data_IF_500942907477
#
_entry.id   IF_500942907477
#
_cell.length_a   1.000
_cell.length_b   1.000
_cell.length_c   1.000
_cell.angle_alpha   90.00
_cell.angle_beta   90.00
_cell.angle_gamma   90.00
#
_symmetry.space_group_name_H-M   'P 1'
#
loop_
_entity.id
_entity.type
_entity.pdbx_description
1 polymer ?
#
# COMPACT_ATOMS: atom_id res chain seq x y z
N UNK A 1 -26.16 17.26 -9.34
CA UNK A 1 -25.87 17.77 -8.13
C UNK A 1 -25.05 16.19 -6.74
N UNK A 2 -23.63 16.14 -6.76
CA UNK A 2 -23.02 15.31 -6.23
C UNK A 2 -23.30 15.16 -5.19
N UNK A 3 -24.32 14.48 -4.13
CA UNK A 3 -24.57 14.69 -2.76
C UNK A 3 -23.32 14.64 -1.42
N UNK A 4 -23.28 15.39 -0.94
CA UNK A 4 -21.94 15.02 0.43
C UNK A 4 -21.63 13.56 0.76
N UNK A 5 -23.08 13.18 0.44
CA UNK A 5 -23.21 11.54 1.08
C UNK A 5 -22.41 9.96 0.30
N UNK A 6 -22.85 10.79 -0.92
CA UNK A 6 -22.24 10.13 -2.05
C UNK A 6 -20.31 10.36 -1.87
N UNK A 7 -20.00 11.16 -1.80
CA UNK A 7 -18.39 11.54 -1.78
C UNK A 7 -18.33 10.72 -0.98
N UNK A 8 -18.55 10.81 0.28
CA UNK A 8 -18.03 10.38 1.90
C UNK A 8 -18.21 8.98 1.24
N UNK A 9 -19.65 8.25 1.02
CA UNK A 9 -19.42 6.97 0.60
C UNK A 9 -18.52 6.37 -0.26
N UNK A 10 -17.63 7.14 -1.13
CA UNK A 10 -16.96 6.87 -2.40
C UNK A 10 -15.19 6.84 -1.49
N UNK A 11 -15.35 7.61 -0.42
CA UNK A 11 -14.13 8.06 -0.23
C UNK A 11 -14.31 7.17 1.34
N UNK A 12 -14.92 7.12 2.34
CA UNK A 12 -14.74 6.08 3.00
C UNK A 12 -15.22 4.35 2.94
N UNK A 13 -15.86 4.15 1.93
CA UNK A 13 -16.72 2.85 1.92
C UNK A 13 -17.85 2.50 2.85
N UNK A 14 -18.64 1.84 2.16
CA UNK A 14 -20.11 1.43 2.81
C UNK A 14 -20.07 0.60 3.61
N UNK A 15 -19.39 -0.23 4.33
CA UNK A 15 -19.47 -1.31 5.37
C UNK A 15 -18.19 -1.47 6.01
N UNK A 16 -18.38 -1.25 7.24
CA UNK A 16 -17.80 -1.16 8.29
C UNK A 16 -16.66 -2.17 8.51
N UNK A 17 -17.65 -3.38 8.34
CA UNK A 17 -16.68 -5.03 8.82
C UNK A 17 -15.67 -5.05 7.96
N UNK A 18 -15.94 -4.72 6.94
CA UNK A 18 -14.55 -4.89 5.58
C UNK A 18 -13.94 -4.20 5.78
N UNK A 19 -13.95 -2.58 6.43
CA UNK A 19 -13.00 -1.61 6.45
C UNK A 19 -12.41 -1.90 7.50
N UNK A 20 -12.65 -2.75 8.87
CA UNK A 20 -11.98 -3.05 9.97
C UNK A 20 -10.73 -4.11 9.48
N UNK A 21 -11.64 -5.56 8.17
CA UNK A 21 -10.57 -6.39 8.22
C UNK A 21 -9.22 -6.17 6.98
N UNK A 22 -10.24 -4.89 6.26
CA UNK A 22 -8.77 -4.31 5.34
C UNK A 22 -7.80 -3.69 6.02
N UNK A 23 -8.04 -3.52 7.14
CA UNK A 23 -7.36 -2.55 8.31
C UNK A 23 -6.31 -3.70 8.85
N UNK A 24 -6.73 -4.62 9.40
CA UNK A 24 -6.36 -5.70 10.08
C UNK A 24 -5.03 -6.36 8.49
N UNK A 25 -5.04 -6.46 7.75
CA UNK A 25 -4.81 -6.92 6.45
C UNK A 25 -3.49 -5.62 6.10
N UNK A 26 -3.80 -4.24 6.20
CA UNK A 26 -2.85 -3.47 5.69
C UNK A 26 -1.88 -3.47 7.46
N UNK A 27 -2.66 -3.92 8.83
CA UNK A 27 -1.23 -3.76 9.64
C UNK A 27 -0.75 -5.49 9.65
N UNK A 28 -0.88 -6.42 8.91
CA UNK A 28 -0.65 -7.73 8.89
C UNK A 28 0.29 -7.21 7.51
N UNK A 29 -0.08 -6.46 6.34
CA UNK A 29 1.31 -6.04 4.80
C UNK A 29 2.31 -5.16 5.93
N UNK A 30 2.26 -4.31 6.71
CA UNK A 30 3.30 -3.60 7.31
C UNK A 30 4.18 -4.23 7.89
N UNK A 31 3.75 -5.23 9.11
CA UNK A 31 4.47 -5.50 9.76
C UNK A 31 5.17 -6.73 9.19
N UNK A 32 4.80 -7.61 8.08
CA UNK A 32 5.81 -8.42 7.35
C UNK A 32 6.65 -7.63 6.09
N UNK A 33 6.26 -6.43 6.06
CA UNK A 33 7.50 -5.88 5.20
C UNK A 33 8.59 -5.24 6.08
N UNK A 34 7.79 -4.57 7.55
CA UNK A 34 9.28 -4.20 8.33
C UNK A 34 10.17 -5.72 8.47
N UNK A 35 9.44 -6.89 9.04
CA UNK A 35 10.22 -7.73 9.39
C UNK A 35 11.17 -8.42 8.76
N UNK A 36 10.32 -8.59 7.56
CA UNK A 36 11.42 -9.06 6.34
C UNK A 36 12.53 -7.80 5.99
N UNK A 37 12.86 -6.69 5.64
CA UNK A 37 12.99 -5.73 5.42
C UNK A 37 14.52 -5.89 6.51
N UNK A 38 14.28 -5.69 7.98
CA UNK A 38 14.76 -6.02 8.89
C UNK A 38 15.49 -7.30 8.53
N UNK A 39 15.01 -8.63 8.65
CA UNK A 39 15.55 -10.00 8.51
C UNK A 39 16.85 -9.76 7.36
N UNK A 40 16.35 -9.10 6.43
CA UNK A 40 17.56 -9.10 4.83
C UNK A 40 18.70 -8.51 5.08
N UNK A 41 18.07 -7.17 6.07
CA UNK A 41 19.34 -6.49 6.60
C UNK A 41 19.93 -7.50 7.34
N UNK A 42 19.81 -7.93 8.84
CA UNK A 42 20.73 -8.54 9.61
C UNK A 42 21.04 -9.68 8.82
N UNK A 43 20.53 -10.90 7.88
CA UNK A 43 20.96 -11.60 7.39
C UNK A 43 22.15 -11.90 5.88
N UNK A 44 21.84 -10.24 5.87
CA UNK A 44 22.67 -10.18 4.49
C UNK A 44 22.05 -11.21 3.26
N UNK A 45 20.96 -11.24 3.20
CA UNK A 45 20.02 -12.05 1.93
C UNK A 45 19.70 -11.21 1.09
N UNK A 46 19.66 -11.26 -0.30
CA UNK A 46 19.34 -10.70 -1.36
C UNK A 46 18.10 -10.46 -1.29
N UNK A 47 16.90 -11.62 -0.59
CA UNK A 47 15.37 -11.72 -0.86
C UNK A 47 14.96 -10.42 -0.84
N UNK A 48 15.28 -9.23 0.07
CA UNK A 48 14.62 -8.35 0.36
C UNK A 48 13.31 -7.56 -0.60
N UNK A 49 14.28 -7.38 -1.35
CA UNK A 49 14.11 -6.44 -3.03
C UNK A 49 12.84 -7.20 -3.64
N UNK A 50 12.96 -8.18 -4.29
CA UNK A 50 12.37 -9.10 -5.03
C UNK A 50 10.93 -8.92 -4.00
N UNK A 51 10.60 -9.44 -2.68
CA UNK A 51 10.16 -9.33 -1.53
C UNK A 51 8.70 -8.66 -1.34
N UNK A 52 9.62 -7.00 -1.00
CA UNK A 52 8.94 -6.09 -1.42
C UNK A 52 8.01 -5.62 -2.22
N UNK A 53 8.61 -6.14 -3.79
CA UNK A 53 7.76 -5.88 -4.77
C UNK A 53 6.58 -6.84 -4.65
N UNK A 54 6.92 -7.90 -4.35
CA UNK A 54 5.44 -8.95 -3.91
C UNK A 54 4.26 -8.33 -3.39
N UNK A 55 5.19 -7.96 -2.25
CA UNK A 55 3.90 -7.28 -1.04
C UNK A 55 2.79 -6.10 -2.06
N UNK A 56 3.63 -5.09 -2.18
CA UNK A 56 3.50 -4.32 -2.56
C UNK A 56 2.04 -4.76 -3.76
N UNK A 57 2.28 -5.39 -4.60
CA UNK A 57 1.51 -6.28 -5.67
C UNK A 57 0.33 -7.02 -4.73
N UNK A 58 0.80 -7.65 -3.95
CA UNK A 58 -0.68 -7.93 -3.15
C UNK A 58 -1.02 -7.13 -2.41
N UNK A 59 -0.83 -5.49 -2.19
CA UNK A 59 -1.69 -4.94 -1.35
C UNK A 59 -2.51 -4.17 -2.84
N UNK A 60 -1.57 -3.98 -3.60
CA UNK A 60 -2.89 -3.75 -5.26
C UNK A 60 -3.52 -4.62 -5.31
N UNK A 61 -3.61 -5.96 -5.00
CA UNK A 61 -4.56 -6.83 -5.05
C UNK A 61 -5.74 -6.78 -4.49
N UNK A 62 -5.33 -6.92 -2.80
CA UNK A 62 -6.43 -6.86 -2.08
C UNK A 62 -6.72 -5.33 -2.28
N UNK A 63 -6.44 -4.70 -3.07
CA UNK A 63 -6.88 -3.02 -2.85
C UNK A 63 -7.96 -2.93 -4.09
N UNK A 64 -7.79 -4.04 -5.41
CA UNK A 64 -9.16 -4.23 -6.16
C UNK A 64 -10.05 -4.81 -5.53
N UNK A 65 -9.31 -5.95 -4.64
CA UNK A 65 -11.07 -6.51 -4.19
C UNK A 65 -11.97 -6.05 -3.67
N UNK A 66 -11.09 -5.22 -2.51
CA UNK A 66 -12.22 -4.39 -1.55
C UNK A 66 -12.72 -2.93 -2.42
N UNK A 67 -12.11 -2.21 -3.53
CA UNK A 67 -12.85 -1.70 -4.28
C UNK A 67 -14.05 -2.25 -5.02
N UNK A 68 -13.98 -3.64 -5.62
CA UNK A 68 -14.64 -4.36 -5.77
C UNK A 68 -16.04 -4.49 -5.08
N UNK A 69 -15.97 -4.95 -3.64
CA UNK A 69 -16.72 -5.08 -2.14
C UNK A 69 -17.06 -3.90 -1.99
N UNK A 70 -17.09 -2.45 -2.64
CA UNK A 70 -17.75 -0.93 -2.07
C UNK A 70 -17.00 -0.71 -1.01
N UNK A 71 -15.48 -1.13 -0.99
CA UNK A 71 -15.01 -0.58 0.13
C UNK A 71 -14.47 0.96 -0.35
N UNK A 72 -13.90 1.73 0.13
CA UNK A 72 -13.87 3.17 -0.08
C UNK A 72 -12.39 3.21 -0.37
N UNK A 73 -11.87 4.56 -1.21
CA UNK A 73 -11.14 5.03 -1.56
C UNK A 73 -9.35 4.46 -1.04
N UNK A 74 -9.86 5.28 0.48
CA UNK A 74 -8.74 5.23 1.80
C UNK A 74 -8.36 3.80 2.61
N UNK A 75 -9.13 3.08 2.09
CA UNK A 75 -9.18 1.69 2.14
C UNK A 75 -7.93 1.11 1.47
N UNK A 76 -8.35 1.93 -0.57
CA UNK A 76 -7.18 1.02 -1.25
C UNK A 76 -6.16 1.78 -1.12
N UNK A 77 -5.67 3.07 -0.71
CA UNK A 77 -4.58 3.88 -0.34
C UNK A 77 -3.71 3.54 0.52
N UNK A 78 -4.95 2.84 1.97
CA UNK A 78 -4.48 2.07 2.88
C UNK A 78 -3.22 0.66 2.60
N UNK A 79 -3.89 -0.09 2.03
CA UNK A 79 -3.59 -1.56 1.58
C UNK A 79 -2.06 -1.26 0.89
N UNK A 80 -2.36 -0.38 -0.32
CA UNK A 80 -0.94 -0.30 -0.86
C UNK A 80 0.01 0.74 -0.13
N UNK A 81 0.05 1.42 0.72
CA UNK A 81 0.50 1.76 1.32
C UNK A 81 1.06 1.17 2.62
N UNK A 82 0.01 0.43 3.01
CA UNK A 82 0.35 -0.59 4.03
C UNK A 82 2.42 -1.44 4.08
N UNK A 83 2.87 -2.17 2.79
CA UNK A 83 4.14 -2.45 2.67
C UNK A 83 5.30 -1.54 2.45
N UNK A 84 5.10 -0.86 1.77
CA UNK A 84 5.87 0.39 1.15
C UNK A 84 5.96 0.98 2.78
N UNK A 85 5.44 1.46 3.19
CA UNK A 85 5.62 2.07 4.48
C UNK A 85 6.15 1.17 6.06
N UNK A 86 5.66 -0.06 5.99
CA UNK A 86 7.14 -1.30 6.26
C UNK A 86 8.49 -1.47 6.19
N UNK A 87 8.91 -0.86 5.44
CA UNK A 87 9.88 -1.21 4.39
C UNK A 87 10.62 0.55 4.56
N UNK A 88 10.06 0.92 4.76
CA UNK A 88 10.13 3.13 4.66
C UNK A 88 10.61 3.45 6.45
N UNK A 89 9.78 2.88 6.89
CA UNK A 89 9.87 2.54 8.32
C UNK A 89 11.28 2.33 9.14
N UNK A 90 11.64 0.88 8.41
CA UNK A 90 12.96 0.38 8.71
C UNK A 90 13.95 1.22 8.20
N UNK A 91 13.94 1.31 6.96
CA UNK A 91 15.01 2.30 6.32
C UNK A 91 14.99 3.67 6.79
N UNK A 92 14.29 3.74 6.92
CA UNK A 92 14.17 5.75 7.65
C UNK A 92 14.87 5.28 9.14
N UNK A 93 14.75 4.06 9.91
CA UNK A 93 14.98 4.19 11.45
C UNK A 93 16.70 3.71 11.14
N UNK A 94 16.77 3.11 10.50
CA UNK A 94 18.24 2.39 10.07
C UNK A 94 19.39 3.46 9.70
N UNK A 95 18.56 4.68 8.86
CA UNK A 95 19.47 5.90 8.18
C UNK A 95 19.41 6.86 9.63
N UNK A 96 18.63 7.09 10.47
CA UNK A 96 18.88 7.77 11.62
C UNK A 96 20.04 7.24 12.64
N UNK A 97 20.17 6.04 12.55
CA UNK A 97 21.10 5.44 13.40
C UNK A 97 22.51 5.61 12.86
N UNK A 98 22.68 5.07 11.48
CA UNK A 98 24.09 5.04 10.68
C UNK A 98 24.44 6.53 10.21
N UNK A 99 23.61 7.59 10.34
CA UNK A 99 24.27 8.94 9.45
C UNK A 99 24.34 8.98 8.24
N UNK A 100 24.95 7.50 7.54
CA UNK A 100 25.23 7.71 6.32
C UNK A 100 23.81 6.72 5.49
N UNK A 101 22.94 7.31 4.40
CA UNK A 101 22.08 6.71 3.49
C UNK A 101 22.57 7.45 1.87
N UNK A 102 22.96 6.31 1.06
CA UNK A 102 23.13 6.53 0.02
C UNK A 102 21.84 7.08 -0.93
N UNK A 103 22.15 7.93 -1.74
CA UNK A 103 20.88 8.29 -3.08
C UNK A 103 19.78 7.24 -3.37
N UNK A 104 18.88 7.63 -3.26
CA UNK A 104 17.92 6.70 -3.86
C UNK A 104 17.79 6.75 -4.93
N UNK A 105 17.91 5.13 -5.23
CA UNK A 105 18.10 4.51 -6.99
C UNK A 105 16.28 4.97 -6.93
N UNK A 106 15.83 4.81 -8.14
CA UNK A 106 14.30 4.84 -8.96
C UNK A 106 14.02 3.63 -8.63
N UNK A 107 12.63 3.38 -7.76
CA UNK A 107 11.87 2.38 -7.18
C UNK A 107 12.88 1.95 -6.00
N UNK A 108 13.99 2.30 -5.07
CA UNK A 108 14.54 1.64 -4.17
C UNK A 108 13.40 2.12 -2.97
N UNK A 109 13.52 1.17 -2.00
CA UNK A 109 13.11 1.83 -0.83
C UNK A 109 14.28 2.24 0.24
N UNK A 110 15.36 2.14 -0.01
CA UNK A 110 16.58 2.84 0.69
C UNK A 110 16.72 3.84 0.18
N UNK A 111 17.39 4.87 0.69
CA UNK A 111 18.39 6.00 0.81
C UNK A 111 17.50 7.19 0.59
N UNK A 112 18.26 8.49 0.93
CA UNK A 112 17.12 9.97 0.76
C UNK A 112 16.60 9.89 -0.51
N UNK A 113 15.61 10.10 -0.22
CA UNK A 113 14.61 10.19 -1.63
C UNK A 113 13.11 8.80 -1.79
N UNK A 114 13.65 7.98 -1.31
CA UNK A 114 12.52 7.25 -1.75
C UNK A 114 10.70 7.01 -1.33
N UNK A 115 10.77 8.14 -0.47
CA UNK A 115 9.58 8.44 0.16
C UNK A 115 8.96 9.32 -1.16
N UNK A 116 9.97 10.16 -1.64
CA UNK A 116 9.35 11.05 -2.79
C UNK A 116 8.97 10.61 -3.66
N UNK A 117 9.70 9.33 -4.23
CA UNK A 117 9.18 8.23 -5.26
C UNK A 117 7.95 7.45 -4.99
N UNK A 118 7.91 7.25 -3.55
CA UNK A 118 6.97 5.90 -3.19
C UNK A 118 5.61 6.45 -2.83
N UNK A 119 6.00 7.66 -2.62
CA UNK A 119 4.14 8.97 -2.00
C UNK A 119 3.30 9.04 -3.67
N UNK A 120 3.61 9.65 -4.12
CA UNK A 120 3.11 9.59 -5.32
C UNK A 120 2.83 8.12 -6.34
N UNK A 121 3.65 7.24 -5.96
CA UNK A 121 3.24 5.52 -6.97
C UNK A 121 2.25 5.17 -6.00
N UNK A 122 1.95 5.30 -4.69
CA UNK A 122 1.12 4.35 -3.96
C UNK A 122 -0.28 5.04 -3.98
N UNK A 123 -0.24 6.51 -3.85
CA UNK A 123 -1.54 7.62 -4.37
C UNK A 123 -2.16 7.03 -6.08
N UNK A 124 -0.97 7.11 -6.79
CA UNK A 124 -1.42 6.28 -8.21
C UNK A 124 -2.03 4.53 -8.47
N UNK A 125 -1.06 4.07 -7.97
CA UNK A 125 -1.91 2.32 -7.71
C UNK A 125 -2.76 2.54 -6.89
N UNK A 126 -3.22 3.00 -5.77
CA UNK A 126 -4.37 2.94 -5.03
C UNK A 126 -5.49 3.30 -5.70
N UNK A 127 -5.12 4.38 -6.21
CA UNK A 127 -6.44 5.02 -7.14
C UNK A 127 -6.72 4.00 -8.50
N UNK A 128 -6.10 3.76 -8.96
CA UNK A 128 -5.98 2.72 -9.94
C UNK A 128 -6.28 1.51 -9.49
N UNK A 129 -6.64 1.14 -8.39
CA UNK A 129 -6.90 -0.12 -7.71
C UNK A 129 -8.39 -0.32 -7.80
N UNK A 130 -8.12 1.03 -6.88
CA UNK A 130 -9.89 1.37 -6.52
C UNK A 130 -10.73 1.82 -8.16
N UNK A 131 -10.10 2.51 -8.91
CA UNK A 131 -11.30 2.19 -9.99
C UNK A 131 -11.43 1.24 -10.74
N UNK A 132 -10.12 0.25 -11.04
CA UNK A 132 -10.28 -0.92 -11.50
C UNK A 132 -11.23 -1.71 -10.71
N UNK A 133 -11.44 -1.76 -9.15
CA UNK A 133 -12.58 -2.67 -8.61
C UNK A 133 -13.86 -2.05 -9.06
N UNK A 134 -13.85 -1.36 -8.61
CA UNK A 134 -15.50 -0.40 -9.22
C UNK A 134 -16.09 -0.55 -10.56
N UNK A 135 -14.95 -0.52 -11.68
CA UNK A 135 -15.32 -0.77 -13.18
C UNK A 135 -15.80 -2.20 -13.44
N UNK A 136 -15.07 -3.12 -12.44
CA UNK A 136 -15.21 -4.31 -12.61
C UNK A 136 -16.42 -5.07 -11.81
N UNK A 137 -17.34 -4.55 -10.51
CA UNK A 137 -18.37 -4.75 -10.38
C UNK A 137 -19.59 -3.99 -11.21
N UNK A 138 -19.31 -2.75 -11.74
CA UNK A 138 -20.38 -2.19 -12.23
C UNK A 138 -20.10 -3.39 -13.81
N UNK A 139 -19.60 -3.67 -14.30
CA UNK A 139 -19.41 -4.47 -15.82
C UNK A 139 -20.22 -5.68 -15.25
N UNK A 140 -20.20 -6.30 -13.76
CA UNK A 140 -20.03 -7.72 -13.41
C UNK A 140 -22.36 -7.25 -12.96
N UNK A 141 -22.35 -6.01 -12.71
CA UNK A 141 -24.27 -5.64 -12.69
C UNK A 141 -24.75 -5.54 -13.75
N UNK A 142 -24.28 -5.38 -14.62
CA UNK A 142 -25.02 -4.42 -16.28
C UNK A 142 -25.28 -6.40 -17.25
N UNK A 143 -24.56 -7.00 -16.41
CA UNK A 143 -24.35 -8.44 -17.28
C UNK A 143 -26.01 -9.47 -16.22
#
# INVERSE_FOLDING_TARGET
MVSATDVRAVVLGRERPDTIRAGLIAVGLFVVALVSSSATYLLSVSVGGPFQYLLVVVGIGFAVVYGYRNGGLLVCWTLVSAPTAGTLAFYTWLTAREETAPVALPLSFHGHGAVAFWVPAVLTFGTLAFALGVITRRMASTV
#
